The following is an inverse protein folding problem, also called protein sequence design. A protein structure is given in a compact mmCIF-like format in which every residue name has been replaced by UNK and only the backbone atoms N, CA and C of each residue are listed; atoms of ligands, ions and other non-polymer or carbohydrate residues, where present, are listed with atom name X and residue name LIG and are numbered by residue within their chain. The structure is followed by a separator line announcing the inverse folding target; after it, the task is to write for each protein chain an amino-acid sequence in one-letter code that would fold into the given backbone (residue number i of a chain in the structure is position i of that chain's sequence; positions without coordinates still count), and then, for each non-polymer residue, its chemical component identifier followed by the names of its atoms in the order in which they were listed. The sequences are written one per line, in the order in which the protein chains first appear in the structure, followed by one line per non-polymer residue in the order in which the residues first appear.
data_IF_965175449481
#
_entry.id   IF_965175449481
#
_cell.length_a   1.000
_cell.length_b   1.000
_cell.length_c   1.000
_cell.angle_alpha   90.00
_cell.angle_beta   90.00
_cell.angle_gamma   90.00
#
_symmetry.space_group_name_H-M   'P 1'
#
loop_
_entity.id
_entity.type
_entity.pdbx_description
1 polymer ?
#
# COMPACT_ATOMS: atom_id res chain seq x y z
N UNK A 1 17.53 28.33 -6.11
CA UNK A 1 16.19 27.55 -5.64
C UNK A 1 15.31 27.63 -6.52
N UNK A 2 14.41 28.98 -7.10
CA UNK A 2 13.30 29.22 -7.99
C UNK A 2 13.41 28.47 -9.26
N UNK A 3 14.69 27.97 -9.82
CA UNK A 3 14.60 27.34 -11.66
C UNK A 3 14.22 25.85 -10.70
N UNK A 4 14.49 25.30 -9.45
CA UNK A 4 14.52 24.13 -8.68
C UNK A 4 12.80 23.47 -8.19
N UNK A 5 12.02 24.83 -8.50
CA UNK A 5 10.63 24.97 -7.75
C UNK A 5 9.87 24.92 -9.05
N UNK A 6 9.97 25.34 -10.23
CA UNK A 6 9.37 25.19 -11.16
C UNK A 6 9.69 23.74 -11.98
N UNK A 7 10.80 23.27 -11.73
CA UNK A 7 10.73 22.39 -12.24
C UNK A 7 10.63 20.86 -11.66
N UNK A 8 10.53 21.08 -10.49
CA UNK A 8 9.65 19.93 -9.43
C UNK A 8 8.56 20.16 -9.87
N UNK A 9 7.64 21.42 -10.02
CA UNK A 9 6.44 21.44 -10.26
C UNK A 9 5.99 21.00 -11.70
N UNK A 10 6.76 20.56 -12.19
CA UNK A 10 6.37 19.92 -13.80
C UNK A 10 6.70 18.77 -13.45
N UNK A 11 7.57 17.73 -12.74
CA UNK A 11 7.91 16.80 -12.88
C UNK A 11 6.83 16.22 -12.19
N UNK A 12 6.35 16.57 -10.91
CA UNK A 12 5.30 15.73 -10.60
C UNK A 12 4.32 15.80 -11.10
N UNK A 13 3.67 17.09 -11.88
CA UNK A 13 2.60 16.90 -12.93
C UNK A 13 2.83 15.83 -13.77
N UNK A 14 3.85 15.21 -14.27
CA UNK A 14 4.10 14.74 -15.41
C UNK A 14 4.14 13.18 -14.53
N UNK A 15 4.61 12.77 -13.37
CA UNK A 15 4.17 11.47 -12.70
C UNK A 15 2.90 11.26 -11.69
N UNK A 16 1.66 12.38 -12.33
CA UNK A 16 0.50 12.22 -11.94
C UNK A 16 0.11 12.66 -10.88
N UNK A 17 0.96 13.09 -10.06
CA UNK A 17 0.24 14.16 -8.98
C UNK A 17 -0.87 14.93 -8.92
N UNK A 18 -1.67 15.23 -8.09
CA UNK A 18 -2.94 16.02 -8.32
C UNK A 18 -2.42 17.68 -7.72
N UNK A 19 -3.53 18.53 -7.98
CA UNK A 19 -3.05 19.67 -8.07
C UNK A 19 -2.58 20.33 -6.75
N UNK A 20 -3.69 19.63 -5.51
CA UNK A 20 -3.83 19.35 -4.06
C UNK A 20 -2.43 19.23 -3.79
N UNK A 21 -2.08 17.80 -4.22
CA UNK A 21 -0.61 17.39 -3.73
C UNK A 21 0.69 18.16 -4.39
N UNK A 22 0.73 18.41 -5.20
CA UNK A 22 2.00 19.33 -5.91
C UNK A 22 1.98 20.60 -4.89
N UNK A 23 0.34 21.44 -4.84
CA UNK A 23 0.67 22.48 -3.88
C UNK A 23 1.29 22.03 -2.62
N UNK A 24 0.84 20.67 -1.89
CA UNK A 24 1.58 20.97 -0.49
C UNK A 24 3.06 20.03 -0.96
N UNK A 25 3.59 19.84 -1.75
CA UNK A 25 4.66 19.17 -1.59
C UNK A 25 5.68 20.11 -2.08
N UNK A 26 5.28 20.80 -3.39
CA UNK A 26 5.95 22.34 -3.41
C UNK A 26 6.48 23.26 -2.02
N UNK A 27 4.91 23.17 -0.63
CA UNK A 27 5.40 23.80 0.36
C UNK A 27 6.40 23.40 1.28
N UNK A 28 6.45 22.09 1.07
CA UNK A 28 7.33 21.06 1.62
C UNK A 28 9.42 21.17 1.16
N UNK A 29 8.69 21.50 -0.08
CA UNK A 29 10.45 21.88 -0.49
C UNK A 29 11.17 23.10 -0.32
N UNK A 30 9.67 24.42 -0.24
CA UNK A 30 10.29 25.86 -0.04
C UNK A 30 10.76 25.66 2.32
N UNK A 31 9.73 24.64 2.78
CA UNK A 31 10.41 24.40 4.50
C UNK A 31 12.18 23.98 3.93
N UNK A 32 12.31 22.98 3.29
CA UNK A 32 13.77 22.60 3.18
C UNK A 32 14.41 23.54 2.86
N UNK A 33 14.45 24.29 1.89
CA UNK A 33 15.23 25.20 1.59
C UNK A 33 15.21 26.21 2.88
N UNK A 34 14.43 26.89 3.32
CA UNK A 34 14.44 27.85 4.43
C UNK A 34 15.13 27.32 5.41
N UNK A 35 14.90 25.72 5.87
CA UNK A 35 16.21 24.71 6.84
C UNK A 35 17.77 24.49 6.57
N UNK A 36 18.24 24.57 5.33
CA UNK A 36 19.39 24.36 4.81
C UNK A 36 19.60 25.85 4.73
N UNK A 37 19.29 27.19 4.26
CA UNK A 37 19.93 28.02 4.39
C UNK A 37 20.10 28.31 5.93
N UNK A 38 18.88 28.24 7.04
CA UNK A 38 19.64 28.22 8.44
C UNK A 38 21.01 27.83 8.62
N UNK A 39 20.99 26.51 7.95
CA UNK A 39 22.32 25.73 8.55
C UNK A 39 23.82 25.88 7.52
N UNK A 40 23.37 26.97 6.52
CA UNK A 40 24.46 27.20 6.04
C UNK A 40 24.45 26.38 5.15
N UNK A 41 23.86 25.31 4.44
CA UNK A 41 23.56 24.18 3.23
C UNK A 41 23.36 24.49 2.46
N UNK A 42 23.83 24.01 1.15
CA UNK A 42 23.07 24.01 -0.43
C UNK A 42 22.37 22.87 -0.89
N UNK A 43 21.47 22.73 -1.65
CA UNK A 43 20.77 21.85 -2.45
C UNK A 43 21.55 20.38 -2.24
N UNK A 44 22.70 20.73 -2.91
CA UNK A 44 23.88 19.64 -3.45
C UNK A 44 24.08 18.76 -1.46
N UNK A 45 23.68 19.39 -1.24
CA UNK A 45 23.67 18.85 0.13
C UNK A 45 22.98 18.00 1.04
N UNK A 46 22.03 18.15 0.46
CA UNK A 46 20.67 17.44 0.58
C UNK A 46 20.78 15.43 0.36
N UNK A 47 20.82 15.53 1.38
CA UNK A 47 20.71 13.47 1.78
C UNK A 47 19.18 12.55 2.43
N UNK A 48 18.96 10.95 2.10
CA UNK A 48 18.35 11.16 3.68
C UNK A 48 18.43 11.19 4.88
N UNK A 49 19.66 11.21 4.97
CA UNK A 49 19.55 11.63 6.52
C UNK A 49 19.70 13.02 6.71
N UNK A 50 20.03 14.35 5.95
CA UNK A 50 19.58 15.76 6.38
C UNK A 50 18.46 15.82 5.79
N UNK A 51 17.73 14.91 5.15
CA UNK A 51 15.90 14.72 5.56
C UNK A 51 15.50 14.29 6.71
N UNK A 52 15.85 13.32 7.21
CA UNK A 52 15.44 13.04 8.37
C UNK A 52 15.81 13.93 9.57
N UNK A 53 16.91 14.62 9.74
CA UNK A 53 17.39 15.83 10.40
C UNK A 53 16.46 16.99 10.56
N UNK A 54 16.07 17.19 9.18
CA UNK A 54 15.12 18.34 8.74
C UNK A 54 13.43 17.72 9.68
N UNK A 55 12.85 16.72 9.17
CA UNK A 55 11.81 16.05 9.75
C UNK A 55 11.97 16.16 11.54
N UNK A 56 13.20 16.13 12.08
CA UNK A 56 13.01 15.70 13.22
C UNK A 56 13.00 17.32 14.06
N UNK A 57 13.90 18.46 13.60
CA UNK A 57 13.73 19.05 13.53
C UNK A 57 12.92 20.03 13.87
N UNK A 58 11.90 19.50 12.48
CA UNK A 58 10.61 20.26 12.21
C UNK A 58 9.44 20.24 13.35
N UNK A 59 9.48 18.49 13.78
CA UNK A 59 8.57 18.20 14.89
C UNK A 59 9.12 18.40 16.65
N UNK A 60 10.27 19.07 16.72
CA UNK A 60 10.98 19.63 18.00
C UNK A 60 10.02 21.07 17.97
N UNK A 61 10.21 21.71 17.08
CA UNK A 61 9.10 23.02 16.91
C UNK A 61 7.77 23.25 16.96
N UNK A 62 7.62 21.64 16.71
CA UNK A 62 5.74 21.38 16.99
C UNK A 62 5.07 21.73 15.87
N UNK A 63 5.90 21.95 14.57
CA UNK A 63 4.78 22.00 13.52
C UNK A 63 3.57 20.77 13.39
N UNK A 64 2.48 21.07 12.92
CA UNK A 64 1.11 20.70 12.82
C UNK A 64 1.20 19.39 11.57
N UNK A 65 2.17 20.04 10.17
CA UNK A 65 2.03 19.26 9.40
C UNK A 65 3.63 18.94 8.89
N UNK A 66 3.79 17.75 9.16
CA UNK A 66 4.95 17.28 8.78
C UNK A 66 5.15 16.42 7.70
N UNK A 67 5.60 15.94 6.31
CA UNK A 67 5.73 15.32 5.33
C UNK A 67 6.16 14.15 6.30
N UNK A 68 5.96 13.26 6.29
CA UNK A 68 6.43 11.71 6.60
C UNK A 68 7.48 11.21 5.46
N UNK A 69 8.34 10.42 6.09
CA UNK A 69 9.70 10.19 5.19
C UNK A 69 9.65 9.48 4.22
N UNK A 70 8.40 9.24 3.43
CA UNK A 70 7.78 8.70 2.39
C UNK A 70 7.75 10.11 1.38
N UNK A 71 7.23 10.64 2.08
CA UNK A 71 6.91 11.93 1.27
C UNK A 71 7.76 12.70 1.03
N UNK A 72 8.83 12.87 1.70
CA UNK A 72 10.17 13.37 0.63
C UNK A 72 11.09 12.60 -0.13
N UNK A 73 11.02 11.42 -0.83
CA UNK A 73 11.40 10.80 -1.62
C UNK A 73 11.25 11.03 -3.04
N UNK A 74 10.19 11.94 -3.63
CA UNK A 74 9.68 12.24 -4.80
C UNK A 74 10.93 13.46 -4.89
N UNK A 75 11.07 14.55 -3.66
CA UNK A 75 11.95 15.68 -3.59
C UNK A 75 13.41 15.09 -4.41
N UNK A 76 13.80 14.05 -3.16
CA UNK A 76 15.39 13.41 -3.47
C UNK A 76 15.14 12.88 -5.06
N UNK A 77 14.50 11.82 -5.43
CA UNK A 77 14.31 11.79 -6.79
C UNK A 77 14.27 12.61 -7.80
N UNK A 78 13.71 13.59 -7.83
CA UNK A 78 13.38 14.96 -8.80
C UNK A 78 15.25 15.48 -8.82
N UNK A 79 15.87 15.88 -7.66
CA UNK A 79 16.71 16.41 -7.12
C UNK A 79 17.91 15.56 -8.04
N UNK A 80 18.36 14.15 -7.91
CA UNK A 80 19.00 13.35 -8.20
C UNK A 80 19.03 13.46 -9.90
N UNK A 81 18.03 13.45 -10.39
CA UNK A 81 17.38 13.69 -11.75
C UNK A 81 18.06 14.82 -12.31
N UNK A 82 17.44 15.71 -11.81
CA UNK A 82 18.20 17.17 -12.21
C UNK A 82 19.85 17.49 -11.98
N UNK A 83 20.87 16.48 -11.49
CA UNK A 83 21.89 16.22 -11.11
C UNK A 83 22.43 17.55 -9.97
N UNK A 84 21.43 17.69 -9.10
CA UNK A 84 21.70 18.74 -8.27
C UNK A 84 21.98 18.18 -6.81
N UNK A 85 21.21 16.84 -6.76
CA UNK A 85 21.70 16.00 -5.24
C UNK A 85 22.87 14.66 -6.17
N UNK A 86 23.89 14.48 -5.64
CA UNK A 86 24.83 13.46 -5.97
C UNK A 86 23.75 12.05 -5.51
N UNK A 87 23.91 10.97 -6.23
CA UNK A 87 23.31 10.21 -6.03
C UNK A 87 24.02 8.91 -5.03
N UNK A 88 23.24 8.73 -3.97
CA UNK A 88 23.64 8.26 -2.56
C UNK A 88 25.22 7.80 -2.48
N UNK A 89 25.83 8.57 -2.14
CA UNK A 89 27.11 7.47 -1.79
C UNK A 89 26.78 6.17 -1.14
N UNK A 90 26.07 5.53 -1.34
CA UNK A 90 26.05 4.33 -0.57
C UNK A 90 26.97 3.11 -0.95
N UNK A 91 27.76 3.13 -0.58
CA UNK A 91 28.90 1.89 -1.10
C UNK A 91 27.57 0.91 -0.62
N UNK A 92 26.95 -0.10 -1.49
CA UNK A 92 26.78 -1.35 -0.83
C UNK A 92 26.71 -1.88 0.48
N UNK A 93 26.34 -1.87 1.56
CA UNK A 93 26.61 -2.43 2.55
C UNK A 93 26.39 -3.15 2.47
N UNK A 94 27.26 -4.55 3.33
CA UNK A 94 27.13 -6.07 3.32
C UNK A 94 25.83 -6.30 3.37
N UNK A 95 24.81 -5.16 4.80
CA UNK A 95 23.09 -5.55 4.55
C UNK A 95 22.62 -5.82 3.45
N UNK A 96 22.65 -4.79 2.77
CA UNK A 96 21.75 -3.98 1.28
C UNK A 96 21.93 -5.47 0.35
N UNK A 97 23.36 -5.76 0.18
CA UNK A 97 23.59 -7.14 -0.21
C UNK A 97 22.44 -8.25 -0.58
N UNK A 98 22.76 -8.15 0.95
CA UNK A 98 22.06 -9.27 1.44
C UNK A 98 20.35 -9.20 1.86
N UNK A 99 20.10 -7.97 1.52
CA UNK A 99 18.73 -7.78 1.30
C UNK A 99 17.77 -7.71 -0.24
N UNK A 100 19.03 -7.36 -1.17
CA UNK A 100 19.18 -7.15 -2.87
C UNK A 100 18.59 -9.13 -3.12
N UNK A 101 19.84 -9.70 -2.62
CA UNK A 101 19.60 -11.41 -2.95
C UNK A 101 18.52 -11.82 -2.42
N UNK A 102 18.17 -11.36 -1.27
CA UNK A 102 16.69 -12.12 -1.05
C UNK A 102 15.46 -11.39 -1.61
N UNK A 103 15.35 -10.24 -1.99
CA UNK A 103 14.39 -9.91 -2.84
C UNK A 103 14.25 -10.29 -3.89
N UNK A 104 15.61 -10.83 -4.36
CA UNK A 104 15.60 -11.88 -6.17
C UNK A 104 14.97 -12.91 -5.67
N UNK A 105 15.50 -13.79 -4.93
CA UNK A 105 15.42 -14.99 -4.43
C UNK A 105 13.85 -14.95 -4.12
N UNK A 106 12.98 -14.01 -3.72
CA UNK A 106 11.76 -13.90 -3.12
C UNK A 106 10.93 -14.13 -4.67
N UNK A 107 11.08 -12.72 -5.15
CA UNK A 107 10.57 -13.31 -7.17
C UNK A 107 10.93 -14.04 -7.81
N UNK A 108 11.96 -14.54 -7.74
CA UNK A 108 12.84 -15.41 -9.03
C UNK A 108 12.25 -16.85 -8.88
N UNK A 109 12.85 -17.05 -7.59
CA UNK A 109 12.56 -18.63 -7.06
C UNK A 109 10.92 -19.16 -6.13
N UNK A 110 10.41 -17.95 -5.56
CA UNK A 110 9.08 -18.03 -4.98
C UNK A 110 8.01 -17.63 -5.62
N UNK A 111 8.29 -17.11 -6.64
CA UNK A 111 6.98 -16.13 -6.97
C UNK A 111 6.30 -15.12 -6.35
N UNK A 112 6.36 -14.39 -5.27
CA UNK A 112 5.76 -13.69 -4.68
C UNK A 112 5.70 -12.82 -5.10
N UNK A 113 4.44 -12.37 -5.06
CA UNK A 113 3.48 -11.34 -5.59
C UNK A 113 4.38 -9.35 -4.78
N UNK A 114 4.64 -8.46 -5.07
CA UNK A 114 5.22 -7.32 -5.18
C UNK A 114 5.25 -6.77 -3.00
N UNK A 115 3.70 -6.96 -3.20
CA UNK A 115 2.99 -6.28 -1.81
C UNK A 115 3.90 -7.69 -0.79
N UNK A 116 4.00 -8.50 -0.83
CA UNK A 116 4.21 -10.08 -0.14
C UNK A 116 5.71 -9.70 -0.15
N UNK A 117 6.76 -9.41 -1.01
CA UNK A 117 7.92 -8.88 -0.94
C UNK A 117 8.21 -7.53 -0.35
N UNK A 118 7.41 -6.82 -0.39
CA UNK A 118 7.73 -5.14 0.52
C UNK A 118 7.54 -5.85 1.79
N UNK A 119 6.91 -6.42 2.10
CA UNK A 119 6.11 -6.77 3.38
C UNK A 119 7.20 -7.54 4.42
N UNK A 120 8.23 -8.91 3.66
CA UNK A 120 8.91 -9.35 3.95
C UNK A 120 10.00 -8.34 3.96
N UNK A 121 10.36 -8.08 2.67
CA UNK A 121 11.77 -7.35 2.92
C UNK A 121 11.88 -6.45 3.76
N UNK A 122 10.59 -5.45 4.23
CA UNK A 122 10.80 -4.84 5.50
C UNK A 122 10.90 -5.17 6.97
N UNK A 123 10.46 -6.22 7.16
CA UNK A 123 10.73 -7.12 8.31
C UNK A 123 11.88 -7.26 8.38
N UNK A 124 12.57 -8.15 7.04
CA UNK A 124 14.17 -8.53 7.02
C UNK A 124 15.30 -7.41 7.26
N UNK A 125 14.32 -6.23 6.96
CA UNK A 125 15.46 -4.88 7.31
C UNK A 125 15.21 -4.70 8.56
N UNK A 126 14.21 -4.66 9.32
CA UNK A 126 14.67 -4.25 10.79
C UNK A 126 15.09 -5.21 11.55
N UNK A 127 14.91 -6.78 11.36
CA UNK A 127 15.66 -7.85 11.93
C UNK A 127 17.46 -7.50 11.77
N UNK A 128 17.43 -7.53 10.60
CA UNK A 128 19.14 -7.37 10.14
C UNK A 128 19.77 -6.16 10.90
N UNK A 129 18.77 -4.99 10.58
CA UNK A 129 19.61 -3.70 11.21
C UNK A 129 20.09 -3.74 12.34
N UNK A 130 19.14 -4.75 13.05
CA UNK A 130 19.37 -4.68 14.56
C UNK A 130 20.16 -5.97 15.46
N UNK A 131 20.37 -6.26 14.36
CA UNK A 131 21.86 -7.36 14.03
C UNK A 131 23.12 -6.78 13.82
N UNK A 132 23.00 -5.83 12.94
CA UNK A 132 24.06 -5.19 12.82
C UNK A 132 25.29 -4.55 13.26
N UNK A 133 26.26 -4.50 13.43
CA UNK A 133 27.27 -3.74 14.17
C UNK A 133 27.43 -2.36 13.55
N UNK A 134 27.95 -1.63 14.77
CA UNK A 134 28.18 -0.21 13.99
C UNK A 134 29.22 -0.02 12.60
N UNK A 135 28.75 0.37 11.48
CA UNK A 135 28.86 0.53 10.71
C UNK A 135 28.17 -0.31 9.17
N UNK A 136 26.85 -0.96 9.55
CA UNK A 136 26.00 -1.89 9.05
C UNK A 136 26.72 -3.05 8.39
N UNK A 137 27.72 -3.93 9.40
CA UNK A 137 28.75 -4.98 8.94
C UNK A 137 28.07 -5.79 9.78
N UNK A 138 27.18 -6.47 8.97
CA UNK A 138 26.44 -7.77 9.21
C UNK A 138 27.21 -9.21 9.44
N UNK A 139 27.09 -9.91 10.30
CA UNK A 139 27.82 -11.27 10.03
C UNK A 139 26.44 -12.27 10.51
N UNK A 140 26.39 -12.92 9.48
CA UNK A 140 24.85 -13.87 9.60
C UNK A 140 25.11 -15.17 10.31
N UNK A 141 26.72 -15.66 10.24
CA UNK A 141 26.99 -17.06 11.09
C UNK A 141 26.86 -16.55 12.35
N UNK A 142 26.53 -15.89 13.21
CA UNK A 142 27.04 -15.35 14.63
C UNK A 142 25.50 -15.38 15.16
N UNK A 143 24.04 -15.57 14.06
CA UNK A 143 22.70 -15.29 14.17
C UNK A 143 22.20 -16.60 15.11
N UNK A 144 21.75 -16.40 16.62
CA UNK A 144 21.30 -17.28 17.22
C UNK A 144 19.46 -17.82 17.73
N UNK A 145 19.02 -18.68 17.95
CA UNK A 145 17.37 -18.83 17.79
C UNK A 145 17.18 -17.60 19.02
N UNK A 146 18.05 -16.89 19.54
CA UNK A 146 17.77 -15.95 20.74
C UNK A 146 17.77 -14.74 20.51
N UNK A 147 18.19 -14.09 19.09
CA UNK A 147 18.28 -12.80 18.82
C UNK A 147 16.66 -13.07 18.12
N UNK A 148 16.25 -14.40 17.35
CA UNK A 148 15.14 -14.79 16.43
C UNK A 148 14.04 -14.16 17.97
N UNK A 149 14.01 -14.70 19.04
CA UNK A 149 13.07 -14.94 20.07
C UNK A 149 12.96 -13.43 20.29
N UNK A 150 14.10 -12.79 20.68
CA UNK A 150 13.79 -11.38 21.26
C UNK A 150 13.75 -10.33 20.41
N UNK A 151 13.45 -9.95 19.11
CA UNK A 151 12.93 -9.42 17.81
C UNK A 151 11.38 -10.08 18.02
N UNK A 152 11.01 -11.50 17.65
CA UNK A 152 9.42 -11.38 17.60
C UNK A 152 8.81 -11.05 19.02
N UNK A 153 9.63 -11.02 19.52
CA UNK A 153 8.86 -10.64 21.40
C UNK A 153 8.84 -9.33 21.47
N UNK A 154 9.38 -8.30 20.52
CA UNK A 154 9.24 -6.41 20.13
C UNK A 154 8.23 -6.58 19.51
N UNK A 155 8.47 -7.02 18.39
CA UNK A 155 7.52 -6.99 17.02
C UNK A 155 5.74 -7.58 17.80
N UNK A 156 5.77 -8.48 18.03
CA UNK A 156 4.56 -9.06 18.64
C UNK A 156 3.53 -7.96 19.32
N UNK A 157 4.03 -7.19 20.42
CA UNK A 157 3.49 -6.60 20.93
C UNK A 157 3.37 -5.54 20.33
N UNK A 158 3.84 -5.20 19.04
CA UNK A 158 3.16 -3.79 18.80
C UNK A 158 2.30 -4.28 17.48
N UNK A 159 1.69 -5.37 17.28
CA UNK A 159 0.72 -5.51 16.64
C UNK A 159 -0.36 -6.87 16.98
N UNK A 160 -1.36 -6.81 16.20
CA UNK A 160 -2.80 -7.82 16.16
C UNK A 160 -1.89 -9.33 15.68
N UNK A 161 -2.62 -10.37 17.06
CA UNK A 161 -2.28 -11.69 17.03
C UNK A 161 -2.37 -12.47 15.34
N UNK A 162 -3.28 -11.82 14.60
CA UNK A 162 -2.51 -12.15 13.11
C UNK A 162 -1.85 -11.66 12.18
N UNK A 163 -0.83 -10.35 12.51
CA UNK A 163 -0.06 -9.43 11.91
C UNK A 163 1.03 -10.33 13.36
N UNK A 164 0.98 -10.84 14.08
CA UNK A 164 2.37 -11.53 14.76
C UNK A 164 2.70 -12.95 13.96
N UNK A 165 1.66 -13.66 13.83
CA UNK A 165 1.73 -14.85 12.85
C UNK A 165 2.33 -14.32 11.56
N UNK A 166 1.94 -13.45 10.87
CA UNK A 166 2.53 -12.91 9.31
C UNK A 166 4.64 -12.34 10.39
N UNK A 167 4.40 -11.83 11.28
CA UNK A 167 5.92 -11.54 11.52
C UNK A 167 6.97 -12.23 11.46
N UNK A 168 6.06 -13.70 12.09
CA UNK A 168 6.95 -15.34 12.33
C UNK A 168 7.21 -15.99 10.69
N UNK A 169 5.96 -15.57 9.71
CA UNK A 169 5.87 -16.65 8.52
C UNK A 169 7.60 -15.99 8.13
N UNK A 170 7.38 -14.40 8.10
CA UNK A 170 8.25 -13.36 7.57
C UNK A 170 9.89 -14.02 8.06
N UNK A 171 10.11 -13.68 9.24
CA UNK A 171 10.91 -14.45 9.57
C UNK A 171 11.75 -16.15 9.38
N UNK A 172 10.86 -16.84 9.57
CA UNK A 172 11.03 -17.88 8.85
C UNK A 172 11.64 -17.97 7.32
N UNK A 173 10.92 -17.37 6.78
CA UNK A 173 11.22 -17.08 5.03
C UNK A 173 12.90 -16.29 5.11
N UNK A 174 13.21 -15.59 6.09
CA UNK A 174 14.55 -15.46 6.28
C UNK A 174 15.50 -15.96 6.33
N UNK A 175 14.92 -16.74 7.19
CA UNK A 175 16.05 -17.90 7.79
C UNK A 175 16.55 -18.56 7.08
N UNK A 176 15.30 -19.29 6.50
CA UNK A 176 15.33 -19.84 5.04
C UNK A 176 16.36 -20.10 4.34
N UNK A 177 16.42 -18.56 3.41
CA UNK A 177 16.72 -18.10 2.78
C UNK A 177 18.28 -18.01 3.26
N UNK A 178 18.86 -17.55 4.52
CA UNK A 178 20.17 -17.35 4.79
C UNK A 178 20.77 -18.54 4.65
N UNK A 179 20.22 -19.64 5.26
CA UNK A 179 20.70 -20.62 5.36
C UNK A 179 20.92 -21.67 3.97
N UNK A 180 20.21 -21.54 3.07
CA UNK A 180 19.88 -22.13 1.70
C UNK A 180 20.77 -21.39 0.46
N UNK A 181 21.33 -19.75 0.92
CA UNK A 181 22.55 -19.42 0.88
C UNK A 181 24.28 -19.48 1.53
N UNK A 182 23.99 -20.27 2.11
CA UNK A 182 25.14 -20.76 2.93
C UNK A 182 25.63 -19.70 3.94
N UNK A 183 25.04 -18.59 4.46
CA UNK A 183 25.30 -17.54 5.26
C UNK A 183 25.34 -17.85 6.60
N UNK A 184 24.32 -18.84 7.20
CA UNK A 184 23.87 -19.23 8.65
C UNK A 184 24.21 -20.63 8.57
N UNK A 185 25.07 -21.24 9.25
CA UNK A 185 25.15 -22.75 9.59
C UNK A 185 24.13 -23.80 10.11
N UNK A 186 23.20 -22.91 10.78
CA UNK A 186 22.27 -23.51 11.19
C UNK A 186 21.08 -23.03 10.54
N UNK A 187 19.92 -23.75 10.86
CA UNK A 187 18.44 -24.00 10.11
C UNK A 187 17.43 -23.21 11.46
N UNK A 188 18.36 -21.55 11.32
CA UNK A 188 17.29 -21.15 12.54
C UNK A 188 16.02 -20.90 12.12
N UNK A 189 15.25 -21.50 11.12
CA UNK A 189 13.82 -21.46 10.51
C UNK A 189 13.12 -22.45 11.76
N UNK A 190 13.86 -23.77 11.96
CA UNK A 190 12.51 -24.36 12.93
C UNK A 190 12.87 -23.79 14.41
N UNK A 191 13.96 -22.68 14.89
CA UNK A 191 13.89 -22.82 16.29
C UNK A 191 12.72 -21.05 16.13
N UNK A 192 12.25 -20.67 15.39
CA UNK A 192 11.36 -19.68 15.21
C UNK A 192 9.92 -20.68 15.93
N UNK A 193 9.08 -20.22 17.25
CA UNK A 193 7.79 -20.78 17.50
C UNK A 193 6.94 -20.32 16.83
N UNK A 194 6.15 -21.34 16.81
CA UNK A 194 4.54 -20.81 15.99
C UNK A 194 3.89 -19.54 16.76
N UNK A 195 3.24 -18.82 16.65
CA UNK A 195 2.30 -18.29 17.22
C UNK A 195 1.06 -19.13 17.75
N UNK A 196 0.93 -19.32 18.67
CA UNK A 196 -0.66 -19.75 18.98
C UNK A 196 -1.58 -19.74 18.34
N UNK A 197 -2.68 -19.91 17.86
CA UNK A 197 -4.11 -19.48 17.66
C UNK A 197 -4.96 -20.29 16.95
N UNK A 198 -6.17 -20.81 18.06
CA UNK A 198 -6.81 -22.14 17.38
C UNK A 198 -7.82 -21.60 15.94
N UNK A 199 -7.60 -22.06 15.18
CA UNK A 199 -8.56 -22.16 13.98
C UNK A 199 -10.14 -21.95 14.48
N UNK A 200 -10.53 -20.85 13.73
CA UNK A 200 -12.19 -20.50 14.77
C UNK A 200 -12.02 -19.82 15.99
N UNK A 201 -10.62 -19.48 16.71
CA UNK A 201 -10.58 -19.14 18.20
C UNK A 201 -11.23 -17.64 18.12
N UNK A 202 -12.17 -16.91 17.19
CA UNK A 202 -12.72 -16.24 16.83
C UNK A 202 -13.68 -15.99 15.79
N UNK A 203 -14.63 -16.02 15.83
CA UNK A 203 -15.99 -15.65 14.56
C UNK A 203 -15.51 -14.29 14.32
N UNK A 204 -15.18 -13.96 13.03
CA UNK A 204 -15.25 -12.75 11.82
C UNK A 204 -16.25 -11.82 12.84
N UNK A 205 -16.01 -10.93 13.48
CA UNK A 205 -17.32 -10.13 13.35
C UNK A 205 -18.27 -9.55 12.43
N UNK A 206 -19.44 -10.45 12.39
CA UNK A 206 -20.44 -9.97 11.31
C UNK A 206 -21.28 -9.15 11.16
N UNK A 207 -21.86 -8.05 10.64
CA UNK A 207 -22.48 -7.05 10.98
C UNK A 207 -24.31 -7.30 10.62
N UNK A 208 -25.32 -6.88 11.44
CA UNK A 208 -26.39 -7.86 10.76
C UNK A 208 -26.94 -6.94 9.66
N UNK A 209 -28.08 -7.56 8.57
CA UNK A 209 -28.45 -6.79 7.68
C UNK A 209 -29.09 -5.62 7.70
N UNK A 210 -29.60 -5.27 9.20
CA UNK A 210 -30.32 -4.34 9.17
C UNK A 210 -29.36 -2.88 9.51
N UNK A 211 -28.19 -3.53 10.14
CA UNK A 211 -26.95 -2.18 10.39
C UNK A 211 -26.33 -2.40 8.65
N UNK A 212 -25.99 -3.26 8.09
CA UNK A 212 -25.58 -2.45 6.82
C UNK A 212 -26.43 -1.73 6.00
N UNK A 213 -28.02 -2.54 6.02
CA UNK A 213 -29.07 -1.27 5.80
C UNK A 213 -29.02 0.27 6.03
N UNK A 214 -28.79 0.24 7.29
CA UNK A 214 -29.04 1.47 7.84
C UNK A 214 -27.62 2.33 7.44
N UNK A 215 -26.17 2.01 7.20
CA UNK A 215 -25.08 2.13 6.63
C UNK A 215 -25.13 2.71 5.04
N UNK A 216 -26.21 2.00 4.00
CA UNK A 216 -26.46 1.93 2.87
C UNK A 216 -27.36 3.15 2.74
N UNK A 217 -28.31 3.24 3.52
CA UNK A 217 -29.26 4.27 4.14
C UNK A 217 -28.93 5.97 4.34
N UNK A 218 -27.71 5.86 5.35
CA UNK A 218 -27.36 7.21 5.66
C UNK A 218 -26.32 7.36 4.83
N UNK A 219 -25.83 6.79 4.13
CA UNK A 219 -24.69 7.29 2.89
C UNK A 219 -24.48 8.13 1.88
N UNK A 220 -23.98 9.20 2.11
CA UNK A 220 -24.05 10.69 1.39
C UNK A 220 -24.12 10.16 -0.43
N UNK A 221 -25.31 10.63 -1.02
CA UNK A 221 -25.55 10.58 -2.23
C UNK A 221 -24.98 11.51 -3.17
N UNK A 222 -24.27 12.42 -2.53
CA UNK A 222 -24.23 13.82 -3.76
C UNK A 222 -22.55 14.27 -3.23
N UNK A 223 -22.42 14.85 -4.25
CA UNK A 223 -20.78 15.44 -4.30
C UNK A 223 -20.22 13.85 -4.87
N UNK A 224 -18.55 14.15 -5.51
CA UNK A 224 -17.49 13.28 -6.04
C UNK A 224 -17.63 11.95 -5.13
N UNK A 225 -17.22 12.40 -3.72
CA UNK A 225 -16.74 11.32 -2.27
C UNK A 225 -17.80 10.69 -1.86
N UNK A 226 -19.15 11.35 -1.92
CA UNK A 226 -20.49 10.72 -1.62
C UNK A 226 -20.40 9.60 -2.61
N UNK A 227 -20.90 10.04 -3.79
CA UNK A 227 -21.44 9.32 -4.65
C UNK A 227 -20.58 7.87 -4.85
N UNK A 228 -18.98 8.24 -5.00
CA UNK A 228 -17.77 6.64 -4.93
C UNK A 228 -18.05 5.90 -3.90
N UNK A 229 -18.39 6.75 -2.38
CA UNK A 229 -18.51 5.69 -1.37
C UNK A 229 -19.57 4.93 -1.47
N UNK A 230 -20.58 5.20 -1.61
CA UNK A 230 -21.98 4.60 -2.07
C UNK A 230 -21.61 3.23 -3.13
N UNK A 231 -21.19 3.59 -4.03
CA UNK A 231 -20.73 2.53 -4.97
C UNK A 231 -19.24 1.53 -4.27
N UNK A 232 -18.65 1.82 -3.78
CA UNK A 232 -18.01 0.99 -2.75
C UNK A 232 -18.64 0.32 -2.10
N UNK A 233 -19.41 0.93 -0.97
CA UNK A 233 -20.31 0.25 0.22
C UNK A 233 -21.03 -0.44 -0.90
N UNK A 234 -21.92 -0.32 -1.97
CA UNK A 234 -22.79 -0.99 -2.74
C UNK A 234 -21.97 -2.61 -3.18
N UNK A 235 -20.58 -2.60 -4.07
CA UNK A 235 -19.97 -3.47 -4.14
C UNK A 235 -19.57 -4.76 -2.92
N UNK A 236 -19.20 -3.92 -2.17
CA UNK A 236 -18.87 -4.60 -0.70
C UNK A 236 -19.99 -5.48 0.27
N UNK A 237 -21.61 -4.49 -0.07
CA UNK A 237 -22.38 -5.26 1.00
C UNK A 237 -23.15 -6.45 0.17
N UNK A 238 -23.71 -6.18 -1.43
CA UNK A 238 -24.19 -6.59 -2.73
C UNK A 238 -23.32 -7.65 -2.98
N UNK A 239 -21.83 -7.84 -3.34
CA UNK A 239 -21.24 -8.56 -4.16
C UNK A 239 -20.36 -9.82 -3.40
N UNK A 240 -19.78 -8.89 -1.80
CA UNK A 240 -19.18 -9.72 -0.82
C UNK A 240 -17.64 -9.57 -1.55
N UNK A 241 -17.41 -8.53 -2.12
CA UNK A 241 -16.17 -8.25 -2.38
C UNK A 241 -14.97 -7.66 -1.11
N UNK A 242 -13.80 -8.41 -1.52
CA UNK A 242 -12.72 -8.05 -0.91
C UNK A 242 -12.54 -6.10 -0.53
N UNK A 243 -12.16 -4.98 0.06
CA UNK A 243 -11.35 -4.08 -0.29
C UNK A 243 -10.55 -4.12 -1.43
N UNK A 244 -9.82 -4.80 -1.78
CA UNK A 244 -8.62 -5.07 -2.25
C UNK A 244 -9.29 -5.60 -3.95
N UNK A 245 -10.02 -5.88 -3.86
CA UNK A 245 -10.99 -6.34 -5.33
C UNK A 245 -11.68 -5.40 -5.77
N UNK A 246 -12.14 -4.51 -4.82
CA UNK A 246 -12.95 -3.07 -5.53
C UNK A 246 -11.82 -2.03 -5.72
N UNK A 247 -10.89 -2.10 -5.16
CA UNK A 247 -9.47 -1.31 -5.46
C UNK A 247 -8.94 -1.44 -6.83
N UNK A 248 -9.57 -2.72 -7.14
CA UNK A 248 -8.31 -3.25 -8.42
C UNK A 248 -9.29 -3.18 -9.70
N UNK A 249 -10.64 -3.11 -9.47
CA UNK A 249 -11.71 -3.31 -10.46
C UNK A 249 -11.39 -2.06 -11.63
N UNK A 250 -11.44 -2.58 -12.76
CA UNK A 250 -11.70 -1.33 -13.72
C UNK A 250 -12.74 -1.29 -14.47
N UNK A 251 -13.46 -0.34 -15.49
CA UNK A 251 -14.44 -0.61 -16.47
C UNK A 251 -14.76 -1.62 -17.38
N UNK A 252 -13.45 -2.36 -17.97
CA UNK A 252 -13.40 -3.29 -18.94
C UNK A 252 -13.85 -4.68 -18.19
N UNK A 253 -13.94 -4.73 -16.66
CA UNK A 253 -14.21 -5.67 -15.83
C UNK A 253 -15.37 -6.06 -15.76
N UNK A 254 -16.50 -4.73 -16.44
CA UNK A 254 -18.26 -4.42 -16.02
C UNK A 254 -18.48 -5.50 -17.54
N UNK A 255 -19.10 -5.82 -17.80
CA UNK A 255 -20.07 -6.46 -19.09
C UNK A 255 -21.50 -5.95 -18.89
N UNK A 256 -21.84 -4.81 -19.38
CA UNK A 256 -22.60 -4.01 -19.09
C UNK A 256 -24.15 -4.90 -20.25
N UNK A 257 -23.77 -5.35 -20.88
CA UNK A 257 -24.47 -6.01 -21.99
C UNK A 257 -25.02 -7.63 -21.51
N UNK A 258 -24.02 -8.54 -20.62
CA UNK A 258 -24.44 -9.69 -19.98
C UNK A 258 -24.85 -9.64 -18.77
N UNK A 259 -24.39 -8.10 -18.11
CA UNK A 259 -24.59 -7.72 -16.38
C UNK A 259 -23.74 -9.21 -15.45
N UNK A 260 -23.03 -8.68 -16.01
CA UNK A 260 -21.62 -9.63 -15.37
C UNK A 260 -20.54 -8.48 -14.83
N UNK A 261 -19.63 -8.81 -13.83
CA UNK A 261 -18.88 -8.41 -13.38
C UNK A 261 -17.90 -9.26 -13.16
N UNK A 262 -15.98 -9.36 -13.61
CA UNK A 262 -14.94 -9.81 -13.66
C UNK A 262 -14.17 -9.68 -12.36
N UNK A 263 -14.05 -10.34 -11.22
CA UNK A 263 -13.23 -10.33 -10.54
C UNK A 263 -11.88 -10.87 -9.98
N UNK A 264 -11.22 -10.25 -10.00
CA UNK A 264 -9.47 -10.73 -9.77
C UNK A 264 -9.39 -10.79 -8.34
N UNK A 265 -9.46 -12.08 -7.90
CA UNK A 265 -9.09 -12.93 -6.44
C UNK A 265 -7.61 -13.25 -5.89
N UNK A 266 -7.43 -13.92 -5.12
CA UNK A 266 -6.07 -14.19 -5.03
C UNK A 266 -5.74 -15.34 -5.48
N UNK A 267 -4.15 -14.81 -6.00
CA UNK A 267 -3.64 -16.53 -6.24
C UNK A 267 -4.16 -16.51 -8.06
N UNK A 268 -4.17 -15.26 -8.55
CA UNK A 268 -4.74 -15.26 -9.92
C UNK A 268 -6.15 -16.01 -10.30
N UNK A 269 -7.21 -15.84 -9.51
CA UNK A 269 -8.07 -16.63 -9.71
C UNK A 269 -9.18 -15.58 -10.18
N UNK A 270 -9.49 -16.06 -11.14
CA UNK A 270 -10.79 -14.79 -11.62
C UNK A 270 -11.94 -15.13 -11.57
N UNK A 271 -13.15 -14.82 -11.18
CA UNK A 271 -14.52 -15.06 -11.04
C UNK A 271 -15.17 -14.11 -11.85
N UNK A 272 -16.15 -14.60 -12.19
CA UNK A 272 -17.46 -13.73 -12.79
C UNK A 272 -18.73 -13.84 -12.17
N UNK A 273 -19.32 -13.10 -11.59
CA UNK A 273 -20.67 -12.32 -11.04
C UNK A 273 -21.41 -12.05 -11.38
N UNK A 274 -22.86 -12.36 -11.41
CA UNK A 274 -23.75 -11.17 -11.80
C UNK A 274 -23.81 -10.04 -11.27
N UNK A 275 -24.23 -8.59 -11.87
CA UNK A 275 -23.94 -7.34 -11.38
C UNK A 275 -25.45 -6.97 -11.31
N UNK A 276 -25.88 -7.22 -10.34
CA UNK A 276 -27.28 -6.57 -9.51
C UNK A 276 -27.43 -5.18 -9.71
N UNK A 277 -28.82 -5.06 -10.03
CA UNK A 277 -29.31 -3.75 -10.99
C UNK A 277 -28.41 -2.55 -10.06
N UNK A 278 -29.34 -2.50 -8.83
CA UNK A 278 -28.96 -1.49 -7.85
C UNK A 278 -27.58 -1.38 -7.90
N UNK A 279 -26.28 -2.37 -7.90
CA UNK A 279 -24.69 -2.11 -7.76
C UNK A 279 -24.65 -1.53 -9.23
N UNK A 280 -24.76 -2.11 -10.74
CA UNK A 280 -25.03 -1.38 -11.88
C UNK A 280 -25.33 0.63 -11.71
N UNK A 281 -26.44 0.70 -11.69
CA UNK A 281 -27.26 1.75 -10.78
C UNK A 281 -25.51 2.70 -9.65
N UNK A 282 -25.59 2.21 -9.03
CA UNK A 282 -24.71 2.86 -8.16
C UNK A 282 -23.02 3.08 -8.82
N UNK A 283 -22.71 2.19 -9.66
CA UNK A 283 -22.14 2.47 -10.30
C UNK A 283 -21.92 3.63 -11.37
N UNK A 284 -22.97 3.42 -12.74
CA UNK A 284 -23.24 4.22 -13.11
C UNK A 284 -23.41 5.69 -12.58
N UNK A 285 -24.13 5.74 -11.62
CA UNK A 285 -24.27 7.18 -10.93
C UNK A 285 -22.77 8.14 -10.30
N UNK A 286 -22.33 7.21 -10.36
CA UNK A 286 -20.29 7.37 -10.39
C UNK A 286 -19.82 7.94 -11.14
N UNK A 287 -20.09 7.04 -12.25
CA UNK A 287 -19.40 7.46 -13.71
C UNK A 287 -20.03 8.63 -14.28
N UNK A 288 -21.12 8.72 -14.30
CA UNK A 288 -21.92 10.11 -14.51
C UNK A 288 -21.43 11.21 -13.59
N UNK A 289 -21.31 10.82 -12.50
CA UNK A 289 -20.72 11.95 -11.66
C UNK A 289 -20.38 13.17 -11.89
N UNK A 290 -20.44 14.40 -10.85
CA UNK A 290 -19.36 15.88 -11.43
C UNK A 290 -18.24 15.68 -11.30
N UNK A 291 -17.28 14.45 -10.84
CA UNK A 291 -15.95 14.30 -11.40
C UNK A 291 -15.29 13.78 -12.45
N UNK A 292 -16.53 13.05 -13.07
CA UNK A 292 -16.09 12.56 -14.46
C UNK A 292 -17.03 13.42 -15.63
N UNK A 293 -17.61 14.59 -15.84
CA UNK A 293 -18.41 15.52 -16.14
C UNK A 293 -17.86 15.83 -17.37
N UNK A 294 -16.78 15.48 -18.50
CA UNK A 294 -16.56 16.43 -19.42
C UNK A 294 -16.49 15.06 -20.54
N UNK A 295 -17.08 14.01 -20.77
CA UNK A 295 -16.98 13.22 -21.85
C UNK A 295 -18.46 11.85 -21.93
N UNK A 296 -19.85 12.27 -21.19
CA UNK A 296 -20.89 11.40 -21.48
C UNK A 296 -22.15 12.33 -21.63
N UNK A 297 -21.98 13.20 -22.77
CA UNK A 297 -23.24 13.72 -23.49
C UNK A 297 -23.35 13.57 -24.86
N UNK A 298 -24.15 12.56 -25.52
CA UNK A 298 -24.47 12.04 -26.56
C UNK A 298 -25.13 10.90 -26.33
N UNK A 299 -26.41 11.00 -26.96
CA UNK A 299 -27.15 9.45 -26.94
C UNK A 299 -26.70 8.95 -28.55
N UNK A 300 -27.17 7.69 -28.52
CA UNK A 300 -26.46 6.75 -29.13
C UNK A 300 -24.94 6.09 -29.48
N UNK A 301 -25.12 4.33 -28.69
CA UNK A 301 -23.49 4.16 -28.17
C UNK A 301 -22.96 3.71 -29.71
N UNK A 302 -22.04 3.96 -30.18
CA UNK A 302 -21.52 3.46 -31.13
C UNK A 302 -20.64 2.39 -30.94
N UNK A 303 -20.53 1.49 -31.44
CA UNK A 303 -19.16 0.08 -31.56
C UNK A 303 -18.41 0.10 -31.44
N UNK A 304 -17.44 1.79 -31.15
CA UNK A 304 -15.87 1.88 -31.41
C UNK A 304 -15.62 2.62 -30.01
N UNK A 305 -15.73 1.89 -29.37
CA UNK A 305 -14.56 2.31 -27.77
C UNK A 305 -13.39 1.20 -27.73
N UNK A 306 -12.84 1.55 -29.01
CA UNK A 306 -11.05 0.72 -28.91
C UNK A 306 -10.18 2.05 -28.19
N UNK A 307 -10.11 1.94 -26.91
CA UNK A 307 -8.52 2.54 -26.59
C UNK A 307 -8.12 4.01 -26.33
N UNK A 308 -8.29 4.03 -25.20
CA UNK A 308 -7.22 4.99 -23.98
C UNK A 308 -6.51 4.17 -23.26
N UNK A 309 -5.37 3.22 -23.82
CA UNK A 309 -4.56 2.56 -22.67
C UNK A 309 -3.88 3.25 -21.38
N UNK A 310 -4.44 3.51 -20.62
CA UNK A 310 -4.00 4.28 -19.91
C UNK A 310 -3.63 3.80 -18.31
N UNK A 311 -4.06 2.15 -18.30
CA UNK A 311 -3.92 1.01 -17.51
C UNK A 311 -3.92 1.69 -16.32
N UNK A 312 -4.44 2.22 -15.38
CA UNK A 312 -4.33 3.18 -14.00
C UNK A 312 -5.85 2.55 -13.85
N UNK A 313 -5.28 2.39 -12.45
CA UNK A 313 -6.95 1.31 -11.59
C UNK A 313 -7.37 2.27 -10.90
N UNK A 314 -8.54 2.82 -11.37
CA UNK A 314 -9.78 3.86 -10.88
C UNK A 314 -10.10 4.13 -9.87
N UNK A 315 -9.72 3.45 -8.90
CA UNK A 315 -9.74 3.43 -7.22
C UNK A 315 -8.13 3.83 -6.71
N UNK A 316 -7.17 3.66 -6.92
CA UNK A 316 -5.96 3.44 -6.32
C UNK A 316 -5.27 4.54 -5.53
N UNK A 317 -5.87 5.76 -6.48
CA UNK A 317 -5.50 6.94 -6.15
C UNK A 317 -6.01 7.97 -5.04
N UNK A 318 -7.14 7.12 -4.18
CA UNK A 318 -6.93 7.72 -2.83
C UNK A 318 -7.67 6.69 -1.59
N UNK A 319 -7.00 5.75 -1.78
CA UNK A 319 -6.89 4.49 -0.29
C UNK A 319 -5.92 5.24 0.07
N UNK A 320 -4.86 5.48 -0.12
CA UNK A 320 -3.80 6.25 0.48
C UNK A 320 -3.82 7.92 0.97
N UNK A 321 -5.03 8.45 0.95
CA UNK A 321 -5.18 9.75 1.58
C UNK A 321 -5.64 10.43 2.73
N UNK A 322 -5.42 11.29 3.40
CA UNK A 322 -5.74 11.33 5.00
C UNK A 322 -7.31 11.47 5.38
N UNK A 323 -8.41 11.46 4.53
CA UNK A 323 -9.69 11.48 4.92
C UNK A 323 -10.53 9.94 5.30
N UNK A 324 -10.01 10.10 6.59
CA UNK A 324 -10.23 9.51 8.04
C UNK A 324 -12.08 9.53 7.84
N UNK A 325 -12.88 9.13 7.45
CA UNK A 325 -14.39 9.43 7.77
C UNK A 325 -14.43 8.85 9.17
N UNK A 326 -14.31 10.27 9.92
CA UNK A 326 -14.51 9.87 11.43
C UNK A 326 -15.82 8.99 11.76
N UNK A 327 -15.88 7.89 12.01
CA UNK A 327 -16.38 6.71 12.09
C UNK A 327 -16.41 5.82 11.07
N UNK A 328 -15.18 5.63 10.74
CA UNK A 328 -14.77 4.62 9.91
C UNK A 328 -14.87 2.94 10.67
N UNK A 329 -15.84 2.23 10.85
CA UNK A 329 -15.72 0.87 11.88
C UNK A 329 -14.02 0.16 11.77
N UNK A 330 -14.05 -0.68 13.04
CA UNK A 330 -12.58 -0.94 12.78
C UNK A 330 -12.40 -2.46 12.22
N UNK A 331 -13.95 -2.74 11.72
CA UNK A 331 -13.72 -3.85 10.34
C UNK A 331 -12.89 -3.40 9.04
N UNK A 332 -13.28 -2.42 8.92
CA UNK A 332 -13.18 -1.30 7.46
C UNK A 332 -10.97 -1.82 7.43
N UNK A 333 -10.60 -1.35 8.90
CA UNK A 333 -8.92 -1.25 8.86
C UNK A 333 -8.56 -3.11 8.73
N UNK A 334 -9.05 -4.20 9.03
CA UNK A 334 -8.62 -5.06 9.60
C UNK A 334 -9.46 -6.44 8.43
N UNK A 335 -9.65 -5.88 7.83
CA UNK A 335 -10.38 -7.04 5.91
C UNK A 335 -9.74 -7.40 4.80
N UNK A 336 -8.34 -8.14 5.49
CA UNK A 336 -7.00 -8.73 4.80
C UNK A 336 -7.20 -9.86 4.76
N UNK A 337 -8.95 -10.54 4.28
CA UNK A 337 -9.02 -12.32 4.58
C UNK A 337 -10.55 -12.58 3.96
N UNK A 338 -11.38 -11.82 5.12
CA UNK A 338 -12.62 -13.07 5.25
C UNK A 338 -13.84 -11.79 4.01
N UNK A 339 -14.23 -12.98 3.28
CA UNK A 339 -14.98 -12.48 2.32
C UNK A 339 -16.60 -12.07 3.19
N UNK A 340 -17.54 -11.17 2.93
CA UNK A 340 -18.59 -11.19 3.47
C UNK A 340 -19.49 -11.96 3.42
N UNK A 341 -20.09 -11.89 4.51
CA UNK A 341 -21.02 -13.11 4.52
C UNK A 341 -21.94 -13.23 3.23
N UNK A 342 -22.06 -14.00 2.34
CA UNK A 342 -22.95 -13.65 1.17
C UNK A 342 -22.47 -14.92 -0.41
N UNK A 343 -21.45 -14.79 0.00
CA UNK A 343 -20.72 -16.16 -1.38
C UNK A 343 -21.27 -17.07 -0.98
N UNK A 344 -22.66 -17.47 -1.52
CA UNK A 344 -22.92 -19.09 -1.46
C UNK A 344 -22.35 -19.54 -2.74
N UNK A 345 -21.39 -20.15 -2.97
CA UNK A 345 -20.84 -21.22 -3.96
C UNK A 345 -21.90 -22.16 -4.54
N UNK A 346 -22.86 -21.30 -5.46
CA UNK A 346 -23.61 -22.60 -6.30
C UNK A 346 -22.50 -23.52 -6.63
N UNK A 347 -22.01 -25.03 -6.04
CA UNK A 347 -22.09 -25.84 -6.91
C UNK A 347 -23.30 -26.96 -7.05
N UNK A 348 -23.86 -26.36 -8.24
CA UNK A 348 -24.39 -27.89 -8.70
C UNK A 348 -23.64 -29.15 -8.60
N UNK A 349 -24.03 -29.92 -7.86
CA UNK A 349 -23.91 -31.15 -7.84
C UNK A 349 -24.02 -31.98 -8.75
N UNK A 350 -23.45 -32.64 -9.89
CA UNK A 350 -23.35 -33.63 -10.92
C UNK A 350 -22.28 -34.44 -10.75
#
# INVERSE_FOLDING_TARGET
MASQVEGYRAWLAEHGYTKLTIRNMLKDLGQVGVWLSRRGLQAADLSEDRLQQFLFDQWEVGRRRLPGPRGMRPLLTYLRQAAVVPPPLVAPSPLEDVLVQYRCWMVGERGLSAATVLRYENTARRFLSEQAMPGGVFTPGGLTGADLNAFLLRECVRVSAGSAKGRVAELRSLMRFLHLRGLTPLRLGTAVPPVGGWRLATVPPTMAAADVQQLLDHCPREGAVGIRGYAILMLLARLGLRSIEVARLQLDDVDWRLGEIAIRGKGRREDRLPLPVEVGEALVAYLSGPAHGGALVGSSLPAELRTDRSGRTWWAMWWNGPACVPDCPEWARTSCGTPWPGRRCGRTLG
#
